data_IF_146915555399
#
_entry.id   IF_146915555399
#
_cell.length_a   1.000
_cell.length_b   1.000
_cell.length_c   1.000
_cell.angle_alpha   90.00
_cell.angle_beta   90.00
_cell.angle_gamma   90.00
#
_symmetry.space_group_name_H-M   'P 1'
#
loop_
_entity.id
_entity.type
_entity.pdbx_description
1 polymer ?
#
# COMPACT_ATOMS: atom_id res chain seq x y z
N UNK A 1 10.97 5.27 -29.13
CA UNK A 1 11.14 4.68 -28.00
C UNK A 1 10.01 5.67 -27.07
N UNK A 2 9.27 5.23 -26.18
CA UNK A 2 8.65 6.31 -25.65
C UNK A 2 9.66 7.10 -24.40
N UNK A 3 8.93 8.03 -24.19
CA UNK A 3 9.71 9.02 -22.87
C UNK A 3 8.71 8.53 -21.78
N UNK A 4 8.76 7.62 -20.81
CA UNK A 4 8.20 6.66 -20.29
C UNK A 4 7.89 8.05 -18.68
N UNK A 5 8.75 8.88 -18.99
CA UNK A 5 8.64 10.17 -17.66
C UNK A 5 7.95 10.82 -18.15
N UNK A 6 8.28 11.41 -19.16
CA UNK A 6 6.96 12.53 -19.64
C UNK A 6 5.60 11.93 -19.66
N UNK A 7 5.24 11.16 -20.43
CA UNK A 7 4.04 10.47 -19.85
C UNK A 7 3.62 9.80 -18.81
N UNK A 8 4.13 9.51 -17.59
CA UNK A 8 3.70 9.76 -16.74
C UNK A 8 3.66 11.05 -15.86
N UNK A 9 4.02 11.76 -16.26
CA UNK A 9 4.13 13.21 -16.42
C UNK A 9 2.82 13.70 -16.47
N UNK A 10 2.15 13.69 -17.61
CA UNK A 10 1.56 13.79 -18.46
C UNK A 10 -0.21 13.14 -17.58
N UNK A 11 0.28 11.64 -17.25
CA UNK A 11 -1.25 11.25 -16.98
C UNK A 11 -1.08 11.95 -15.40
N UNK A 12 -0.13 12.24 -14.11
CA UNK A 12 -0.48 12.62 -13.02
C UNK A 12 -0.91 14.29 -13.87
N UNK A 13 -0.88 14.79 -14.58
CA UNK A 13 -1.69 16.32 -14.67
C UNK A 13 -3.29 16.19 -14.73
N UNK A 14 -3.70 15.23 -16.01
CA UNK A 14 -4.63 14.52 -16.54
C UNK A 14 -5.72 14.54 -15.03
N UNK A 15 -4.81 13.79 -14.35
CA UNK A 15 -5.33 12.81 -13.43
C UNK A 15 -5.70 13.74 -12.04
N UNK A 16 -4.98 15.38 -12.28
CA UNK A 16 -5.29 16.47 -11.12
C UNK A 16 -6.48 17.10 -11.72
N UNK A 17 -6.90 17.02 -13.28
CA UNK A 17 -8.00 17.98 -13.77
C UNK A 17 -9.38 17.22 -13.71
N UNK A 18 -9.17 16.02 -12.77
CA UNK A 18 -10.61 15.49 -12.39
C UNK A 18 -11.40 15.78 -11.58
N UNK A 19 -12.52 15.78 -11.91
CA UNK A 19 -14.02 15.78 -10.72
C UNK A 19 -13.25 15.30 -9.01
N UNK A 20 -13.84 15.42 -7.82
CA UNK A 20 -14.43 14.69 -7.27
C UNK A 20 -14.83 13.45 -7.70
N UNK A 21 -15.67 13.22 -8.24
CA UNK A 21 -16.75 12.70 -8.95
C UNK A 21 -16.16 11.17 -9.73
N UNK A 22 -15.42 11.97 -10.69
CA UNK A 22 -14.39 11.35 -11.80
C UNK A 22 -13.48 10.27 -10.93
N UNK A 23 -12.52 11.07 -9.56
CA UNK A 23 -11.71 10.47 -9.14
C UNK A 23 -12.77 9.07 -7.79
N UNK A 24 -13.62 9.46 -7.01
CA UNK A 24 -14.73 8.44 -6.79
C UNK A 24 -14.61 7.45 -7.80
N UNK A 25 -15.12 7.45 -8.82
CA UNK A 25 -15.49 6.63 -9.42
C UNK A 25 -14.01 5.68 -10.44
N UNK A 26 -13.04 6.11 -10.54
CA UNK A 26 -12.09 5.62 -11.45
C UNK A 26 -10.80 5.90 -10.33
N UNK A 27 -10.75 6.32 -9.22
CA UNK A 27 -9.34 6.59 -8.05
C UNK A 27 -9.48 5.39 -7.25
N UNK A 28 -10.42 3.96 -7.67
CA UNK A 28 -10.40 3.13 -6.26
C UNK A 28 -9.98 2.28 -7.66
N UNK A 29 -9.14 0.91 -7.25
CA UNK A 29 -8.77 0.08 -7.43
C UNK A 29 -8.95 -0.73 -6.48
N UNK A 30 -9.84 -2.71 -6.63
CA UNK A 30 -10.13 -3.03 -6.13
C UNK A 30 -8.98 -3.99 -5.84
N UNK A 31 -7.78 -4.11 -5.09
CA UNK A 31 -6.62 -4.87 -4.97
C UNK A 31 -7.01 -5.87 -3.68
N UNK A 32 -6.43 -7.28 -4.62
CA UNK A 32 -6.86 -8.80 -3.54
C UNK A 32 -5.30 -8.06 -2.72
N UNK A 33 -5.48 -8.36 -0.95
CA UNK A 33 -4.84 -8.29 -0.08
C UNK A 33 -4.77 -9.42 0.41
N UNK A 34 -3.41 -10.46 -0.44
CA UNK A 34 -3.33 -11.94 0.16
C UNK A 34 -3.35 -11.83 1.63
N UNK A 35 -3.65 -13.30 2.30
CA UNK A 35 -4.06 -13.49 3.50
C UNK A 35 -4.99 -12.60 4.46
N UNK A 36 -5.05 -11.55 4.15
CA UNK A 36 -6.01 -10.49 4.45
C UNK A 36 -7.47 -10.46 4.23
N UNK A 37 -7.50 -10.82 2.77
CA UNK A 37 -9.28 -10.99 2.31
C UNK A 37 -9.60 -12.18 2.27
N UNK A 38 -8.43 -13.17 3.02
CA UNK A 38 -8.76 -14.99 2.69
C UNK A 38 -9.77 -15.24 4.33
N UNK A 39 -9.93 -14.53 5.27
CA UNK A 39 -10.73 -14.04 5.89
C UNK A 39 -11.66 -13.21 6.22
N UNK A 40 -12.51 -13.43 6.60
CA UNK A 40 -14.15 -12.23 7.25
C UNK A 40 -13.25 -11.45 8.44
N UNK A 41 -12.53 -12.15 9.26
CA UNK A 41 -11.74 -11.30 10.39
C UNK A 41 -11.26 -11.99 11.08
N UNK A 42 -10.04 -11.38 11.73
CA UNK A 42 -9.00 -12.24 12.52
C UNK A 42 -9.06 -11.57 14.19
N UNK A 43 -9.02 -12.34 15.42
CA UNK A 43 -8.84 -11.86 16.71
C UNK A 43 -7.31 -12.03 17.46
N UNK A 44 -6.55 -11.65 18.13
CA UNK A 44 -5.36 -11.84 18.75
C UNK A 44 -5.96 -11.96 20.55
N UNK A 45 -4.99 -12.33 21.00
CA UNK A 45 -5.78 -11.95 22.68
C UNK A 45 -4.16 -11.13 23.21
N UNK A 46 -3.27 -10.67 22.24
CA UNK A 46 -2.27 -9.78 22.54
C UNK A 46 -1.71 -8.95 21.37
N UNK A 47 -1.13 -7.32 21.64
CA UNK A 47 -0.23 -7.21 20.11
C UNK A 47 0.52 -7.42 20.01
N UNK A 48 1.70 -8.74 20.77
CA UNK A 48 2.72 -9.55 20.81
C UNK A 48 1.93 -10.35 19.91
N UNK A 49 1.18 -11.46 20.18
CA UNK A 49 0.65 -12.55 19.31
C UNK A 49 0.10 -11.71 17.55
N UNK A 50 -0.49 -10.93 17.79
CA UNK A 50 -0.90 -9.93 16.55
C UNK A 50 0.68 -9.80 15.51
N UNK A 51 1.67 -9.03 16.36
CA UNK A 51 2.73 -8.94 15.91
C UNK A 51 3.73 -10.19 14.94
N UNK A 52 3.63 -11.51 15.72
CA UNK A 52 4.03 -12.44 15.48
C UNK A 52 3.43 -12.90 14.33
N UNK A 53 2.00 -12.86 14.13
CA UNK A 53 1.46 -13.40 13.41
C UNK A 53 1.33 -12.80 11.92
N UNK A 54 1.82 -11.18 11.94
CA UNK A 54 1.97 -10.54 10.58
C UNK A 54 2.96 -10.98 10.09
N UNK A 55 3.93 -11.03 11.01
CA UNK A 55 5.66 -11.41 10.38
C UNK A 55 5.67 -12.30 9.76
N UNK A 56 5.02 -13.63 10.06
CA UNK A 56 4.77 -15.56 9.51
C UNK A 56 3.85 -15.13 8.55
N UNK A 57 2.53 -14.41 8.26
CA UNK A 57 2.30 -15.11 7.46
C UNK A 57 1.65 -13.28 6.22
N UNK A 58 1.77 -12.11 6.29
CA UNK A 58 1.31 -11.54 5.67
C UNK A 58 3.02 -10.49 4.96
N UNK A 59 1.96 -10.95 3.27
CA UNK A 59 3.25 -10.13 2.87
C UNK A 59 4.28 -8.81 2.84
N UNK A 60 5.73 -8.41 2.69
CA UNK A 60 6.21 -7.36 3.09
C UNK A 60 6.01 -6.31 2.81
N UNK A 61 5.25 -5.97 1.34
CA UNK A 61 4.56 -4.67 0.79
C UNK A 61 3.79 -4.25 1.47
N UNK A 62 2.93 -5.07 2.45
CA UNK A 62 1.62 -4.28 3.03
C UNK A 62 1.72 -3.59 4.10
N UNK A 63 3.08 -3.93 4.57
CA UNK A 63 3.70 -2.97 5.79
C UNK A 63 3.40 -3.00 6.95
N UNK A 64 2.86 -4.22 7.38
CA UNK A 64 2.59 -4.75 8.83
C UNK A 64 3.85 -5.57 9.35
N UNK A 65 5.33 -5.70 8.76
CA UNK A 65 6.10 -6.19 9.21
C UNK A 65 6.79 -5.16 9.89
N UNK A 66 8.13 -5.97 10.34
CA UNK A 66 9.54 -4.65 10.99
C UNK A 66 9.91 -3.82 9.19
N UNK A 67 10.34 -2.38 9.27
CA UNK A 67 11.11 -2.24 8.84
C UNK A 67 12.10 -2.24 7.97
N UNK A 68 11.97 -2.15 7.07
CA UNK A 68 13.35 -2.37 6.08
C UNK A 68 14.45 -1.43 6.44
N UNK A 69 15.73 -1.92 5.80
CA UNK A 69 16.87 -1.02 6.30
C UNK A 69 16.35 -0.05 5.28
N UNK A 70 16.19 -0.01 3.84
CA UNK A 70 15.62 1.31 3.70
C UNK A 70 14.76 2.19 4.51
N UNK A 71 13.54 1.40 4.74
CA UNK A 71 12.72 2.02 5.66
C UNK A 71 13.19 3.17 6.78
N UNK A 72 14.04 2.61 7.49
CA UNK A 72 14.59 2.85 8.68
C UNK A 72 15.44 4.36 8.40
N UNK A 73 16.13 3.87 7.65
CA UNK A 73 17.27 4.98 7.11
C UNK A 73 16.52 6.26 6.33
N UNK A 74 15.17 6.21 5.75
CA UNK A 74 14.71 7.24 5.14
C UNK A 74 13.88 8.01 6.44
N UNK A 75 13.55 6.91 7.60
CA UNK A 75 12.65 7.91 9.06
C UNK A 75 14.06 8.17 9.73
N UNK A 76 14.93 7.77 10.05
CA UNK A 76 16.39 8.57 10.37
C UNK A 76 16.70 9.62 9.58
N UNK A 77 16.43 10.31 8.72
CA UNK A 77 16.96 11.25 7.74
C UNK A 77 15.85 12.59 8.13
N UNK A 78 14.78 11.84 8.39
CA UNK A 78 13.57 13.20 8.35
C UNK A 78 13.03 14.02 9.43
#
# INVERSE_FOLDING_TARGET
MNDDLSDFREQCRRSLCRSVEERMRYGFNYVYKPVLDDADWRSFNSMEEYREWCRKNLPEYLGYGELTELQRRVLDEA
#
